data_IF_283100173678
#
_entry.id   IF_283100173678
#
_cell.length_a   1.000
_cell.length_b   1.000
_cell.length_c   1.000
_cell.angle_alpha   90.00
_cell.angle_beta   90.00
_cell.angle_gamma   90.00
#
_symmetry.space_group_name_H-M   'P 1'
#
loop_
_entity.id
_entity.type
_entity.pdbx_description
1 polymer ?
#
# COMPACT_ATOMS: atom_id res chain seq x y z
N UNK A 1 3.52 -10.52 26.13
CA UNK A 1 1.97 -10.93 26.97
C UNK A 1 1.50 -10.57 25.76
N UNK A 2 0.23 -11.22 25.35
CA UNK A 2 -1.11 -10.91 24.61
C UNK A 2 -1.97 -9.71 25.52
N UNK A 3 -2.35 -9.04 25.67
CA UNK A 3 -2.77 -7.93 26.54
C UNK A 3 -4.16 -6.87 25.59
N UNK A 4 -5.00 -7.64 26.36
CA UNK A 4 -6.52 -7.19 25.36
C UNK A 4 -6.71 -5.74 26.44
N UNK A 5 -7.19 -5.09 25.39
CA UNK A 5 -7.85 -3.83 25.67
C UNK A 5 -8.86 -3.26 25.42
N UNK A 6 -9.90 -2.78 26.05
CA UNK A 6 -11.30 -2.29 25.52
C UNK A 6 -11.33 -1.00 25.71
N UNK A 7 -11.18 -0.02 24.21
CA UNK A 7 -11.31 0.87 23.90
C UNK A 7 -12.84 1.66 23.30
N UNK A 8 -12.71 3.20 23.45
CA UNK A 8 -14.24 3.71 23.08
C UNK A 8 -13.88 4.31 21.94
N UNK A 9 -14.60 4.30 20.66
CA UNK A 9 -14.50 5.10 19.46
C UNK A 9 -15.18 6.41 20.17
N UNK A 10 -14.06 8.25 19.99
CA UNK A 10 -15.09 9.03 20.27
C UNK A 10 -15.70 9.54 19.48
N UNK A 11 -16.04 10.99 18.95
CA UNK A 11 -17.64 11.33 18.19
C UNK A 11 -17.07 11.75 16.90
N UNK A 12 -15.72 11.36 17.12
CA UNK A 12 -15.14 11.85 15.32
C UNK A 12 -14.27 10.51 14.44
N UNK A 13 -15.09 9.60 15.33
CA UNK A 13 -14.55 8.04 14.98
C UNK A 13 -13.40 7.80 15.11
N UNK A 14 -12.36 8.37 16.10
CA UNK A 14 -10.73 8.37 16.32
C UNK A 14 -10.78 6.89 17.76
N UNK A 15 -9.71 6.18 17.94
CA UNK A 15 -9.31 5.66 18.85
C UNK A 15 -7.85 5.75 19.15
N UNK A 16 -7.98 5.78 20.55
CA UNK A 16 -6.67 6.41 21.39
C UNK A 16 -6.15 5.12 21.87
N UNK A 17 -5.00 4.82 21.26
CA UNK A 17 -3.91 3.33 21.43
C UNK A 17 -3.12 3.67 22.62
N UNK A 18 -3.55 3.21 23.68
CA UNK A 18 -3.23 3.49 24.64
C UNK A 18 -1.34 3.48 24.96
N UNK A 19 -1.36 4.05 25.87
CA UNK A 19 0.06 4.51 25.83
C UNK A 19 1.44 3.04 26.11
N UNK A 20 1.37 2.02 27.10
CA UNK A 20 2.12 0.48 26.97
C UNK A 20 2.04 0.29 25.58
N UNK A 21 1.06 0.24 24.60
CA UNK A 21 0.63 0.05 23.33
C UNK A 21 1.58 0.62 22.42
N UNK A 22 1.33 1.47 22.11
CA UNK A 22 2.05 2.59 21.53
C UNK A 22 3.75 2.63 22.36
N UNK A 23 4.07 2.32 23.32
CA UNK A 23 5.47 2.26 23.72
C UNK A 23 6.14 1.13 23.12
N UNK A 24 5.38 -0.10 23.50
CA UNK A 24 5.66 -1.83 22.96
C UNK A 24 5.48 -1.61 21.55
N UNK A 25 4.90 -0.73 20.53
CA UNK A 25 4.80 -1.03 19.22
C UNK A 25 6.24 0.42 18.37
N UNK A 26 6.49 0.76 19.34
CA UNK A 26 7.28 2.25 18.84
C UNK A 26 6.73 3.17 17.94
N UNK A 27 5.20 3.56 18.63
CA UNK A 27 4.56 4.48 17.72
C UNK A 27 4.87 5.82 18.44
N UNK A 28 5.18 6.34 17.64
CA UNK A 28 6.06 7.88 17.65
C UNK A 28 5.17 8.39 16.83
N UNK A 29 4.91 9.73 17.40
CA UNK A 29 3.94 11.66 16.61
C UNK A 29 5.03 10.98 14.56
N UNK A 30 3.58 11.16 13.96
CA UNK A 30 4.12 10.94 12.61
C UNK A 30 4.53 9.44 12.11
N UNK A 31 4.31 8.20 12.64
CA UNK A 31 4.61 6.84 12.54
C UNK A 31 3.20 6.34 11.48
N UNK A 32 3.18 6.12 10.42
CA UNK A 32 2.35 5.77 9.36
C UNK A 32 1.94 4.13 9.65
N UNK A 33 0.84 3.94 9.55
CA UNK A 33 0.14 2.71 9.81
C UNK A 33 -1.03 2.72 8.98
N UNK A 34 -0.66 1.38 8.53
CA UNK A 34 -1.61 0.35 7.50
C UNK A 34 -3.21 0.05 8.27
N UNK A 35 -4.39 0.52 8.46
CA UNK A 35 -5.71 0.52 8.23
C UNK A 35 -6.47 -1.00 7.80
N UNK A 36 -6.99 -1.92 7.85
CA UNK A 36 -7.38 -2.43 6.98
C UNK A 36 -8.80 -3.55 7.92
N UNK A 37 -9.74 -4.20 7.17
CA UNK A 37 -10.60 -5.15 6.80
C UNK A 37 -10.13 -6.29 6.72
N UNK A 38 -10.24 -7.70 7.13
CA UNK A 38 -10.35 -8.91 6.36
C UNK A 38 -11.84 -9.62 6.30
N UNK A 39 -12.33 -8.61 6.60
CA UNK A 39 -14.06 -9.53 5.88
C UNK A 39 -14.42 -9.87 6.98
N UNK A 40 -14.01 -10.22 8.32
CA UNK A 40 -14.26 -11.32 9.36
C UNK A 40 -15.25 -10.18 10.35
N UNK A 41 -15.12 -8.87 10.19
CA UNK A 41 -15.59 -7.36 10.91
C UNK A 41 -14.53 -7.47 12.13
N UNK A 42 -12.97 -7.65 11.60
CA UNK A 42 -12.24 -7.36 12.51
C UNK A 42 -11.47 -6.05 12.08
N UNK A 43 -10.75 -5.17 12.58
CA UNK A 43 -9.98 -4.49 12.10
C UNK A 43 -8.48 -4.43 12.51
N UNK A 44 -7.29 -4.51 11.24
CA UNK A 44 -5.95 -4.78 11.57
C UNK A 44 -5.20 -3.56 11.49
N UNK A 45 -4.92 -3.32 11.73
CA UNK A 45 -3.30 -2.12 12.39
C UNK A 45 -2.44 -2.53 12.50
N UNK A 46 -1.51 -2.04 11.77
CA UNK A 46 0.37 -2.37 11.88
C UNK A 46 0.88 -1.02 11.09
N UNK A 47 1.93 -0.42 12.16
CA UNK A 47 2.65 0.19 11.80
C UNK A 47 3.78 0.29 10.48
N UNK A 48 3.91 1.11 10.03
CA UNK A 48 4.97 1.70 8.78
C UNK A 48 6.08 1.84 9.14
N UNK A 49 7.43 1.45 8.71
CA UNK A 49 8.62 1.72 9.44
C UNK A 49 9.41 2.31 9.05
N UNK A 50 8.80 2.82 7.31
CA UNK A 50 9.41 3.33 5.99
C UNK A 50 8.79 4.23 5.62
N UNK A 51 8.95 5.04 4.68
CA UNK A 51 8.55 5.95 3.91
C UNK A 51 7.83 5.24 3.00
N UNK A 52 6.25 5.76 2.66
CA UNK A 52 5.37 5.07 1.70
C UNK A 52 4.80 5.20 0.72
N UNK A 53 4.80 4.84 -0.87
CA UNK A 53 3.42 5.47 -1.23
C UNK A 53 2.21 4.91 -1.67
N UNK A 54 1.21 5.07 -1.86
CA UNK A 54 0.16 4.46 -2.57
C UNK A 54 0.09 4.32 -4.38
N UNK A 55 0.45 3.07 -5.12
CA UNK A 55 -0.05 2.74 -6.27
C UNK A 55 -0.81 2.37 -6.86
N UNK A 56 -1.25 3.16 -7.80
CA UNK A 56 -2.44 2.48 -8.94
C UNK A 56 -2.16 2.26 -10.03
N UNK A 57 -2.53 1.39 -11.04
CA UNK A 57 -2.44 1.09 -12.44
C UNK A 57 -2.78 0.44 -13.18
N UNK A 58 -3.68 0.91 -13.74
CA UNK A 58 -4.72 0.05 -14.81
C UNK A 58 -3.77 -0.52 -16.19
N UNK A 59 -4.06 -1.85 -16.50
CA UNK A 59 -3.19 -2.39 -16.95
C UNK A 59 -4.37 -3.15 -18.29
N UNK A 60 -3.87 -3.39 -19.58
CA UNK A 60 -4.37 -4.59 -19.88
C UNK A 60 -3.94 -5.98 -19.47
N UNK A 61 -5.69 -6.40 -19.37
CA UNK A 61 -5.46 -7.68 -18.93
C UNK A 61 -5.00 -9.01 -20.12
N UNK A 62 -3.93 -9.56 -19.68
CA UNK A 62 -3.29 -10.05 -20.77
C UNK A 62 -2.17 -10.57 -19.96
N UNK A 63 -1.68 -12.18 -20.64
CA UNK A 63 -0.59 -12.62 -19.42
C UNK A 63 0.54 -11.52 -19.15
N UNK A 64 1.50 -11.60 -18.79
CA UNK A 64 2.85 -11.08 -18.54
C UNK A 64 2.27 -9.45 -18.11
N UNK A 65 0.93 -8.81 -18.38
CA UNK A 65 0.97 -7.59 -17.72
C UNK A 65 1.57 -7.34 -16.80
N UNK A 66 0.78 -7.63 -15.31
CA UNK A 66 1.25 -7.59 -14.26
C UNK A 66 2.87 -7.87 -13.97
N UNK A 67 3.44 -8.86 -14.50
CA UNK A 67 4.56 -9.03 -14.02
C UNK A 67 5.68 -7.94 -14.82
N UNK A 68 5.29 -7.45 -16.27
CA UNK A 68 6.07 -5.79 -16.65
C UNK A 68 5.87 -4.92 -15.29
N UNK A 69 4.79 -4.70 -14.65
CA UNK A 69 4.59 -3.89 -13.43
C UNK A 69 5.70 -3.96 -12.28
N UNK A 70 5.92 -5.25 -11.84
CA UNK A 70 6.13 -5.68 -10.88
C UNK A 70 7.84 -5.74 -11.50
N UNK A 71 8.55 -6.04 -12.38
CA UNK A 71 9.40 -5.86 -12.74
C UNK A 71 10.26 -4.64 -12.97
N UNK A 72 9.52 -3.59 -13.25
CA UNK A 72 9.58 -2.35 -13.30
C UNK A 72 9.77 -1.60 -11.94
N UNK A 73 8.68 -2.05 -10.90
CA UNK A 73 8.98 -1.72 -9.44
C UNK A 73 10.24 -2.11 -9.08
N UNK A 74 10.61 -2.93 -9.14
CA UNK A 74 11.24 -4.01 -8.64
C UNK A 74 12.81 -3.35 -8.86
N UNK A 75 13.42 -3.16 -10.19
CA UNK A 75 14.56 -2.34 -10.76
C UNK A 75 14.73 -0.52 -9.99
N UNK A 76 13.54 0.03 -9.40
CA UNK A 76 13.58 0.85 -8.24
C UNK A 76 13.97 0.55 -7.33
N UNK A 77 14.51 -0.48 -7.06
CA UNK A 77 14.17 -1.16 -5.25
C UNK A 77 13.18 -0.01 -4.51
N UNK A 78 12.16 -0.70 -5.32
CA UNK A 78 10.77 -0.57 -4.45
C UNK A 78 10.58 -1.63 -3.70
N UNK A 79 9.89 -1.74 -2.52
CA UNK A 79 9.64 -3.17 -1.81
C UNK A 79 7.87 -2.69 -1.71
N UNK A 80 7.35 -4.18 -2.12
CA UNK A 80 5.43 -4.23 -1.98
C UNK A 80 5.05 -4.60 -0.62
N UNK A 81 4.39 -3.99 0.19
CA UNK A 81 4.13 -4.67 1.25
C UNK A 81 2.85 -4.70 1.41
N UNK A 82 2.21 -4.10 0.43
CA UNK A 82 0.37 -4.65 0.46
C UNK A 82 0.29 -4.74 -1.39
N UNK A 83 -0.41 -5.63 -1.64
CA UNK A 83 -0.53 -5.71 -3.45
C UNK A 83 -2.00 -6.12 -3.91
N UNK A 84 -2.97 -5.41 -4.17
CA UNK A 84 -4.08 -6.25 -4.82
C UNK A 84 -4.67 -6.07 -6.36
N UNK A 85 -4.76 -7.17 -6.92
CA UNK A 85 -4.73 -7.23 -8.25
C UNK A 85 -6.15 -7.61 -8.86
N UNK A 86 -7.24 -6.84 -9.61
CA UNK A 86 -8.71 -7.63 -9.60
C UNK A 86 -8.46 -6.89 -11.19
N UNK A 87 -9.14 -8.26 -12.03
CA UNK A 87 -9.98 -7.98 -13.21
C UNK A 87 -10.96 -7.14 -13.66
N UNK A 88 -11.00 -5.90 -14.02
CA UNK A 88 -12.05 -5.04 -14.06
C UNK A 88 -13.25 -5.81 -15.17
N UNK A 89 -12.54 -5.74 -16.92
CA UNK A 89 -13.20 -6.39 -17.64
C UNK A 89 -12.36 -7.49 -18.18
N UNK A 90 -12.60 -8.45 -17.95
CA UNK A 90 -12.21 -10.22 -18.47
C UNK A 90 -11.27 -9.96 -20.27
N UNK A 91 -10.06 -9.91 -20.29
CA UNK A 91 -9.28 -10.21 -21.65
C UNK A 91 -9.40 -8.55 -21.86
N UNK A 92 -9.50 -7.60 -21.22
CA UNK A 92 -9.65 -5.98 -21.48
C UNK A 92 -8.75 -5.38 -20.51
N UNK A 93 -8.89 -5.31 -19.20
CA UNK A 93 -8.32 -4.44 -18.28
C UNK A 93 -8.55 -5.22 -16.92
N UNK A 94 -7.36 -5.01 -16.10
CA UNK A 94 -6.95 -5.06 -15.04
C UNK A 94 -6.79 -3.73 -13.88
N UNK A 95 -6.78 -3.99 -12.56
CA UNK A 95 -6.67 -3.30 -12.13
C UNK A 95 -5.16 -3.95 -11.07
N UNK A 96 -4.26 -2.35 -10.89
CA UNK A 96 -3.52 -3.22 -9.26
C UNK A 96 -3.08 -2.23 -8.52
N UNK A 97 -3.55 -2.40 -7.28
CA UNK A 97 -3.25 -0.86 -6.25
C UNK A 97 -1.86 -1.98 -5.02
N UNK A 98 -1.44 -0.78 -4.74
CA UNK A 98 -0.02 -1.43 -4.07
C UNK A 98 0.21 -0.35 -2.75
N UNK A 99 0.31 -0.45 -1.03
CA UNK A 99 1.12 0.07 -0.84
C UNK A 99 2.41 -0.28 -0.96
N UNK A 100 3.29 0.19 -1.23
CA UNK A 100 5.16 0.53 -1.30
C UNK A 100 5.86 1.04 -0.55
N UNK A 101 7.06 0.69 -0.25
CA UNK A 101 8.30 1.25 0.23
C UNK A 101 9.24 1.74 -0.78
N UNK A 102 9.23 3.17 -0.52
CA UNK A 102 10.13 4.06 -1.14
C UNK A 102 11.11 4.31 -0.54
N UNK A 103 11.59 3.97 0.59
CA UNK A 103 12.82 4.72 1.55
C UNK A 103 13.92 4.60 0.58
N UNK A 104 13.76 3.54 -0.27
CA UNK A 104 15.59 2.67 -0.89
C UNK A 104 15.30 3.58 -2.49
N UNK A 105 14.05 3.89 -2.81
CA UNK A 105 13.59 4.78 -4.40
C UNK A 105 14.11 6.22 -4.60
N UNK A 106 15.16 5.62 -5.54
CA UNK A 106 15.79 7.26 -5.78
C UNK A 106 14.94 8.03 -6.44
N UNK A 107 14.05 7.71 -7.03
CA UNK A 107 12.60 9.05 -7.89
C UNK A 107 11.23 8.46 -8.03
N UNK A 108 10.48 8.38 -7.20
CA UNK A 108 9.03 7.66 -7.48
C UNK A 108 8.85 8.66 -8.63
N UNK A 109 8.82 10.14 -8.92
CA UNK A 109 8.08 10.06 -10.00
C UNK A 109 8.95 10.18 -11.71
N UNK A 110 10.08 9.47 -11.54
CA UNK A 110 10.62 8.65 -12.71
C UNK A 110 9.90 7.34 -12.35
N UNK A 111 9.91 6.31 -11.55
CA UNK A 111 9.09 5.51 -11.52
C UNK A 111 7.83 5.46 -12.36
N UNK A 112 7.36 6.73 -11.95
CA UNK A 112 5.37 6.70 -12.06
C UNK A 112 5.70 6.66 -13.73
N UNK A 113 6.87 7.62 -14.00
CA UNK A 113 6.66 7.82 -15.93
C UNK A 113 7.50 6.84 -16.75
N UNK A 114 8.62 5.85 -16.01
CA UNK A 114 8.42 4.07 -17.14
C UNK A 114 7.47 3.66 -16.78
N UNK A 115 6.20 3.43 -15.45
CA UNK A 115 5.22 2.89 -15.55
C UNK A 115 4.44 3.47 -16.52
N UNK A 116 4.32 4.45 -16.85
CA UNK A 116 3.24 4.94 -17.75
C UNK A 116 3.95 4.61 -19.11
N UNK A 117 4.86 4.46 -19.25
CA UNK A 117 5.81 4.27 -20.60
C UNK A 117 5.27 2.53 -21.15
N UNK A 118 4.98 1.54 -20.42
CA UNK A 118 5.09 0.19 -20.55
C UNK A 118 3.13 0.19 -21.31
N UNK A 119 3.95 -0.75 -22.39
CA UNK A 119 2.48 -1.06 -23.35
C UNK A 119 1.83 -1.73 -22.21
N UNK A 120 1.77 -2.22 -21.49
CA UNK A 120 1.00 -2.65 -20.55
C UNK A 120 -0.04 -2.17 -19.62
N UNK A 121 0.18 -0.72 -19.40
CA UNK A 121 -0.51 0.00 -18.98
C UNK A 121 -0.89 1.32 -19.51
N UNK A 122 -1.97 1.65 -18.90
CA UNK A 122 -3.04 2.50 -19.59
C UNK A 122 -2.62 3.49 -18.77
N UNK A 123 -2.57 3.45 -17.49
CA UNK A 123 -2.70 4.67 -16.33
C UNK A 123 -1.83 4.10 -15.24
N UNK A 124 -0.96 4.99 -14.44
CA UNK A 124 0.04 4.65 -13.54
C UNK A 124 -0.28 6.23 -12.67
N UNK A 125 -0.63 5.69 -11.44
CA UNK A 125 -0.66 6.75 -10.34
C UNK A 125 0.32 6.36 -8.89
N UNK A 126 1.04 7.47 -8.49
CA UNK A 126 1.68 7.17 -7.59
C UNK A 126 1.88 8.38 -6.31
N UNK A 127 1.32 8.10 -5.27
CA UNK A 127 0.72 9.14 -4.29
C UNK A 127 1.50 9.03 -2.88
N UNK A 128 2.21 9.77 -2.21
CA UNK A 128 2.93 9.99 -1.09
C UNK A 128 2.43 9.94 -0.18
N UNK A 129 2.21 9.02 0.83
CA UNK A 129 1.62 9.67 2.34
C UNK A 129 1.91 10.23 3.05
#
# INVERSE_FOLDING_TARGET
MKNFNVVRVDSKGRIIVPFHIRDYLGLKEGTELIVSNNGKKELRIFPLNSSTANVSVLLNDTPGSLAKVIETVAKHKVDILISMSKTVVKGKTAEWTAIIDVSKCSDSKKLERQLKSLSAVKSAEIKNN
#
